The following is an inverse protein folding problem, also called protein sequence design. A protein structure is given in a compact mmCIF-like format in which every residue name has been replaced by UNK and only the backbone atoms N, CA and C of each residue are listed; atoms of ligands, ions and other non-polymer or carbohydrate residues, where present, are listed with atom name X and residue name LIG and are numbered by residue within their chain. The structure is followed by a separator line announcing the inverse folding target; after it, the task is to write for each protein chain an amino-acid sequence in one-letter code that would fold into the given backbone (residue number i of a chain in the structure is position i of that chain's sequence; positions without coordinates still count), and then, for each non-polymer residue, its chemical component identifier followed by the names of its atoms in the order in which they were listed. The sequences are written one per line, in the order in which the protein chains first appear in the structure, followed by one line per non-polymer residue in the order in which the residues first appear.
data_IF_896743599543
#
_entry.id   IF_896743599543
#
_cell.length_a   1.000
_cell.length_b   1.000
_cell.length_c   1.000
_cell.angle_alpha   90.00
_cell.angle_beta   90.00
_cell.angle_gamma   90.00
#
_symmetry.space_group_name_H-M   'P 1'
#
loop_
_entity.id
_entity.type
_entity.pdbx_description
1 polymer ?
#
# COMPACT_ATOMS: atom_id res chain seq x y z
N UNK A 1 -8.02 14.27 -2.20
CA UNK A 1 -9.16 12.76 -2.51
C UNK A 1 -10.30 12.91 -3.16
N UNK A 2 -11.32 13.27 -1.83
CA UNK A 2 -13.19 13.77 -2.67
C UNK A 2 -12.84 14.92 -3.92
N UNK A 3 -12.51 15.83 -3.61
CA UNK A 3 -12.44 16.52 -4.39
C UNK A 3 -12.06 16.52 -5.83
N UNK A 4 -10.89 15.46 -6.46
CA UNK A 4 -10.10 15.52 -7.13
C UNK A 4 -11.16 14.20 -8.10
N UNK A 5 -11.68 13.41 -7.19
CA UNK A 5 -12.37 12.26 -7.90
C UNK A 5 -13.87 13.14 -8.39
N UNK A 6 -14.15 14.07 -7.67
CA UNK A 6 -15.71 15.10 -8.25
C UNK A 6 -14.92 15.71 -9.68
N UNK A 7 -13.90 16.40 -9.41
CA UNK A 7 -13.38 16.79 -10.90
C UNK A 7 -12.87 15.42 -12.01
N UNK A 8 -12.57 14.79 -11.76
CA UNK A 8 -12.51 13.45 -12.75
C UNK A 8 -13.87 13.27 -13.28
N UNK A 9 -14.67 12.61 -12.12
CA UNK A 9 -15.94 12.87 -12.57
C UNK A 9 -17.10 13.74 -13.72
N UNK A 10 -16.14 14.74 -13.25
CA UNK A 10 -16.44 16.27 -13.75
C UNK A 10 -16.20 16.50 -15.53
N UNK A 11 -14.80 15.92 -15.76
CA UNK A 11 -14.26 16.09 -17.03
C UNK A 11 -14.47 14.60 -17.79
N UNK A 12 -14.42 13.29 -16.75
CA UNK A 12 -14.82 12.23 -17.64
C UNK A 12 -16.24 12.13 -18.29
N UNK A 13 -16.71 13.59 -18.34
CA UNK A 13 -18.36 13.72 -18.96
C UNK A 13 -18.11 14.36 -19.98
N UNK A 14 -17.04 14.99 -20.35
CA UNK A 14 -16.68 16.37 -21.42
C UNK A 14 -15.64 15.32 -22.02
N UNK A 15 -14.77 14.44 -21.80
CA UNK A 15 -13.34 13.71 -22.66
C UNK A 15 -13.18 12.59 -22.66
N UNK A 16 -14.52 12.13 -23.44
CA UNK A 16 -14.40 10.61 -23.40
C UNK A 16 -13.47 10.05 -24.70
N UNK A 17 -12.31 11.12 -24.95
CA UNK A 17 -11.02 10.15 -25.67
C UNK A 17 -9.21 10.79 -25.53
N UNK A 18 -9.13 11.38 -24.62
CA UNK A 18 -8.19 11.92 -24.17
C UNK A 18 -7.94 11.94 -22.39
N UNK A 19 -7.35 11.01 -21.62
CA UNK A 19 -6.23 10.91 -20.62
C UNK A 19 -6.31 9.63 -20.40
N UNK A 20 -5.53 8.97 -21.09
CA UNK A 20 -5.12 7.24 -20.11
C UNK A 20 -4.51 7.13 -19.05
N UNK A 21 -4.23 8.21 -18.37
CA UNK A 21 -3.55 8.84 -17.15
C UNK A 21 -4.44 9.19 -16.30
N UNK A 22 -5.27 8.79 -15.63
CA UNK A 22 -6.24 9.25 -14.63
C UNK A 22 -5.31 10.01 -13.07
N UNK A 23 -5.66 11.04 -12.99
CA UNK A 23 -4.82 12.10 -11.87
C UNK A 23 -4.77 11.19 -10.47
N UNK A 24 -5.87 10.61 -10.40
CA UNK A 24 -5.69 9.50 -8.96
C UNK A 24 -4.70 8.27 -9.36
N UNK A 25 -4.67 8.20 -10.38
CA UNK A 25 -3.49 6.82 -10.55
C UNK A 25 -2.20 7.32 -9.84
N UNK A 26 -1.66 8.37 -10.57
CA UNK A 26 -0.45 9.26 -10.15
C UNK A 26 -0.23 9.27 -8.75
N UNK A 27 -1.72 9.60 -8.28
CA UNK A 27 -1.72 9.41 -6.88
C UNK A 27 -1.37 8.73 -5.93
N UNK A 28 -2.39 8.19 -6.53
CA UNK A 28 -2.13 6.31 -6.25
C UNK A 28 -0.56 5.42 -5.70
N UNK A 29 -0.06 5.60 -6.79
CA UNK A 29 1.27 5.62 -7.30
C UNK A 29 2.63 6.65 -6.28
N UNK A 30 2.16 7.76 -6.13
CA UNK A 30 3.03 8.46 -5.27
C UNK A 30 2.84 8.10 -3.62
N UNK A 31 1.80 7.28 -3.30
CA UNK A 31 1.09 7.50 -1.91
C UNK A 31 1.63 5.96 -1.74
N UNK A 32 1.53 4.80 -3.18
CA UNK A 32 2.55 3.39 -2.46
C UNK A 32 3.48 3.79 -2.50
N UNK A 33 4.80 4.70 -2.94
CA UNK A 33 5.98 4.83 -3.13
C UNK A 33 6.77 5.37 -1.96
N UNK A 34 5.71 6.47 -1.27
CA UNK A 34 6.15 6.78 -0.23
C UNK A 34 5.81 6.02 1.05
N UNK A 35 4.66 5.40 0.90
CA UNK A 35 4.58 4.03 1.86
C UNK A 35 5.44 3.46 2.39
N UNK A 36 5.93 2.57 0.90
CA UNK A 36 7.09 1.46 0.78
C UNK A 36 8.55 2.21 1.62
N UNK A 37 9.01 3.44 1.08
CA UNK A 37 9.83 3.81 1.60
C UNK A 37 9.81 4.17 3.24
N UNK A 38 9.28 5.02 3.89
CA UNK A 38 8.59 4.42 5.20
C UNK A 38 8.62 3.26 5.88
N UNK A 39 7.96 2.44 5.35
CA UNK A 39 7.79 1.14 5.69
C UNK A 39 9.80 0.70 5.75
N UNK A 40 10.53 0.38 4.67
CA UNK A 40 11.91 0.18 4.42
C UNK A 40 12.34 1.05 5.81
N UNK A 41 12.24 2.02 6.26
CA UNK A 41 12.98 3.21 6.82
C UNK A 41 12.42 3.10 8.27
N UNK A 42 11.54 2.66 8.63
CA UNK A 42 11.18 1.68 9.88
C UNK A 42 11.59 0.91 10.21
N UNK A 43 12.21 -0.12 8.90
CA UNK A 43 12.66 -1.47 9.13
C UNK A 43 14.08 -1.66 9.53
N UNK A 44 14.44 0.15 9.00
CA UNK A 44 16.33 0.26 9.47
C UNK A 44 16.24 0.61 11.43
N UNK A 45 15.31 1.32 11.64
CA UNK A 45 15.55 1.88 12.48
C UNK A 45 15.43 0.92 14.21
N UNK A 46 14.74 0.55 13.78
CA UNK A 46 14.17 -0.83 14.92
C UNK A 46 14.38 -2.35 15.14
N UNK A 47 15.34 -3.03 15.43
CA UNK A 47 15.64 -4.52 15.09
C UNK A 47 14.66 -5.63 15.60
N UNK A 48 14.00 -4.82 16.71
CA UNK A 48 12.43 -5.94 16.77
C UNK A 48 11.78 -6.24 15.82
N UNK A 49 11.04 -4.59 15.51
CA UNK A 49 10.37 -4.62 14.30
C UNK A 49 10.67 -4.61 12.63
N UNK A 50 12.10 -5.07 12.59
CA UNK A 50 12.54 -5.20 11.36
C UNK A 50 12.25 -5.94 10.71
N UNK A 51 11.43 -7.48 11.07
CA UNK A 51 11.15 -8.18 10.05
C UNK A 51 9.67 -8.13 9.85
N UNK A 52 8.63 -7.71 10.31
CA UNK A 52 7.55 -7.09 9.99
C UNK A 52 7.15 -5.82 9.30
N UNK A 53 8.02 -5.03 9.27
CA UNK A 53 8.40 -3.82 8.90
C UNK A 53 8.98 -4.08 7.14
N UNK A 54 9.61 -4.86 7.07
CA UNK A 54 10.54 -5.16 5.64
C UNK A 54 9.41 -5.97 4.99
N UNK A 55 8.36 -6.74 5.68
CA UNK A 55 7.13 -7.57 5.27
C UNK A 55 6.32 -6.73 4.38
N UNK A 56 5.96 -5.50 5.44
CA UNK A 56 4.95 -4.52 4.82
C UNK A 56 5.50 -3.87 3.57
N UNK A 57 6.59 -3.10 3.94
CA UNK A 57 7.67 -2.58 2.82
C UNK A 57 7.95 -3.56 1.26
N UNK A 58 8.01 -4.97 1.50
CA UNK A 58 7.76 -5.88 0.25
C UNK A 58 5.87 -5.62 -0.13
N UNK A 59 5.36 -5.74 0.41
CA UNK A 59 4.14 -5.98 0.33
C UNK A 59 3.73 -4.74 -0.64
N UNK A 60 3.91 -3.34 0.20
CA UNK A 60 3.58 -2.01 -0.47
C UNK A 60 4.40 -2.01 -1.64
N UNK A 61 5.52 -2.48 -2.15
CA UNK A 61 6.88 -2.37 -3.01
C UNK A 61 5.93 -3.71 -4.45
N UNK A 62 5.42 -4.47 -3.89
CA UNK A 62 4.53 -5.10 -5.15
C UNK A 62 2.93 -4.65 -5.41
N UNK A 63 2.74 -4.06 -4.44
CA UNK A 63 0.91 -3.42 -4.97
C UNK A 63 1.75 -2.27 -6.00
N UNK A 64 2.68 -1.07 -5.69
CA UNK A 64 3.55 -0.56 -6.05
C UNK A 64 3.89 -1.04 -8.06
N UNK A 65 4.59 -1.67 -7.95
CA UNK A 65 5.01 -2.75 -9.20
C UNK A 65 3.80 -2.76 -9.94
N UNK A 66 2.70 -3.57 -9.43
CA UNK A 66 1.64 -3.86 -9.97
C UNK A 66 0.91 -2.57 -10.84
N UNK A 67 0.30 -1.49 -10.01
CA UNK A 67 0.05 -0.39 -10.29
C UNK A 67 1.02 0.14 -11.79
N UNK A 68 2.61 -0.19 -11.72
CA UNK A 68 2.93 0.56 -12.42
C UNK A 68 2.94 -0.85 -13.62
N UNK A 69 2.07 -1.42 -14.04
CA UNK A 69 2.12 -2.20 -14.74
C UNK A 69 2.23 -1.78 -16.16
N UNK A 70 1.41 -0.92 -16.55
CA UNK A 70 1.38 -0.34 -17.47
C UNK A 70 2.34 -0.01 -18.15
N UNK A 71 3.00 1.12 -17.63
CA UNK A 71 4.21 1.53 -17.79
C UNK A 71 5.41 0.89 -17.81
N UNK A 72 5.41 -0.75 -17.52
CA UNK A 72 6.44 -1.63 -17.30
C UNK A 72 6.07 -2.17 -18.29
N UNK A 73 5.00 -2.65 -18.99
CA UNK A 73 4.81 -3.55 -20.08
C UNK A 73 4.92 -2.97 -21.34
N UNK A 74 4.73 -1.29 -21.31
CA UNK A 74 5.19 -0.60 -22.39
C UNK A 74 6.80 0.12 -22.95
N UNK A 75 7.50 -0.30 -21.81
CA UNK A 75 8.85 0.36 -21.54
C UNK A 75 9.56 -0.30 -21.87
N UNK A 76 9.22 -1.56 -21.31
CA UNK A 76 10.30 -2.88 -20.96
C UNK A 76 10.23 -4.34 -21.80
N UNK A 77 8.90 -5.08 -21.37
CA UNK A 77 8.33 -6.03 -21.53
C UNK A 77 7.08 -6.35 -21.00
N UNK A 78 5.71 -7.03 -21.97
CA UNK A 78 5.13 -7.76 -21.58
C UNK A 78 5.38 -8.99 -20.63
N UNK A 79 5.19 -8.41 -18.86
CA UNK A 79 4.96 -9.46 -17.85
C UNK A 79 6.29 -9.31 -17.37
N UNK A 80 6.88 -8.18 -17.26
CA UNK A 80 8.51 -7.58 -16.91
C UNK A 80 7.88 -7.46 -15.13
N UNK A 81 6.55 -6.55 -15.32
CA UNK A 81 5.98 -6.49 -13.51
C UNK A 81 5.89 -7.55 -13.07
N UNK A 82 5.64 -8.73 -13.25
CA UNK A 82 5.74 -10.27 -12.97
C UNK A 82 7.12 -10.86 -12.66
N UNK A 83 8.01 -10.51 -13.12
CA UNK A 83 9.16 -10.60 -12.56
C UNK A 83 9.96 -9.84 -11.64
N UNK A 84 9.62 -8.87 -11.55
CA UNK A 84 9.94 -8.27 -10.39
C UNK A 84 9.52 -8.73 -9.21
N UNK A 85 7.86 -8.74 -9.24
CA UNK A 85 7.43 -9.08 -8.25
C UNK A 85 7.42 -10.28 -7.79
N UNK A 86 7.80 -11.70 -8.70
CA UNK A 86 8.53 -12.93 -8.10
C UNK A 86 9.55 -12.79 -7.34
N UNK A 87 10.60 -11.99 -7.95
CA UNK A 87 12.18 -11.62 -7.37
C UNK A 87 11.84 -11.01 -6.22
N UNK A 88 11.44 -10.03 -6.14
CA UNK A 88 11.13 -9.09 -4.64
C UNK A 88 10.59 -10.40 -3.92
N UNK A 89 9.36 -11.18 -4.09
CA UNK A 89 8.78 -12.10 -3.15
C UNK A 89 10.03 -13.32 -2.71
N UNK A 90 10.70 -13.40 -3.86
CA UNK A 90 11.43 -14.82 -3.53
C UNK A 90 12.86 -14.22 -2.50
N UNK A 91 13.25 -12.60 -2.73
CA UNK A 91 14.41 -12.66 -1.99
C UNK A 91 13.85 -11.92 -0.44
N UNK A 92 12.45 -11.95 -0.44
CA UNK A 92 12.26 -11.69 1.28
C UNK A 92 11.30 -12.97 1.55
N UNK A 93 11.19 -14.11 0.89
CA UNK A 93 11.18 -15.42 2.14
C UNK A 93 12.34 -16.21 1.61
N UNK A 94 13.60 -15.80 1.18
CA UNK A 94 14.95 -16.01 1.33
C UNK A 94 15.04 -16.08 2.62
N UNK A 95 14.93 -14.37 2.93
CA UNK A 95 15.24 -13.79 3.99
C UNK A 95 14.88 -14.34 5.14
N UNK A 96 13.32 -14.34 4.97
CA UNK A 96 12.41 -14.54 6.22
C UNK A 96 12.88 -16.59 6.12
N UNK A 97 13.07 -17.37 5.19
CA UNK A 97 13.89 -18.24 5.51
C UNK A 97 15.17 -18.68 6.59
N UNK A 98 15.72 -17.68 6.64
CA UNK A 98 17.03 -17.67 7.66
C UNK A 98 16.97 -17.13 9.14
N UNK A 99 15.61 -16.30 8.76
CA UNK A 99 15.08 -15.77 10.13
C UNK A 99 13.78 -16.38 11.02
N UNK A 100 13.68 -17.73 10.69
CA UNK A 100 12.39 -18.22 10.89
C UNK A 100 12.04 -18.10 12.31
N UNK A 101 12.53 -17.79 13.08
CA UNK A 101 12.83 -17.86 14.62
C UNK A 101 12.33 -16.48 15.12
N UNK A 102 12.78 -15.59 14.60
CA UNK A 102 12.38 -14.24 15.14
C UNK A 102 11.07 -13.83 14.13
N UNK A 103 10.33 -14.25 13.45
CA UNK A 103 8.92 -13.44 12.50
C UNK A 103 8.23 -13.75 13.56
N UNK A 104 8.13 -14.55 14.39
CA UNK A 104 6.48 -14.20 15.10
C UNK A 104 6.65 -13.36 16.48
N UNK A 105 7.78 -13.42 16.90
CA UNK A 105 8.26 -12.32 17.73
C UNK A 105 7.85 -11.11 17.33
N UNK A 106 8.70 -11.14 16.02
CA UNK A 106 8.74 -9.43 15.01
C UNK A 106 6.81 -9.06 15.08
N UNK A 107 5.99 -9.70 14.28
CA UNK A 107 5.05 -9.95 14.13
C UNK A 107 3.74 -9.55 14.98
N UNK A 108 4.33 -10.32 16.03
CA UNK A 108 3.64 -10.04 17.81
C UNK A 108 3.91 -9.02 18.07
N UNK A 109 4.94 -8.46 18.09
CA UNK A 109 5.39 -6.96 18.54
C UNK A 109 4.67 -6.00 17.75
N UNK A 110 4.25 -6.22 16.19
CA UNK A 110 3.98 -5.36 15.49
C UNK A 110 2.52 -5.38 15.80
N UNK A 111 1.78 -6.04 16.01
CA UNK A 111 0.42 -6.22 16.33
C UNK A 111 0.01 -5.55 17.97
N UNK A 112 0.92 -4.98 18.79
CA UNK A 112 1.03 -4.34 19.55
C UNK A 112 0.96 -2.87 19.56
N UNK A 113 1.90 -2.36 18.17
CA UNK A 113 1.50 -1.38 17.95
C UNK A 113 0.21 -0.56 17.25
N UNK A 114 0.36 0.69 17.30
CA UNK A 114 -1.05 1.14 17.12
C UNK A 114 -1.81 1.27 15.63
N UNK A 115 -0.14 1.48 15.10
CA UNK A 115 -0.45 1.49 13.39
C UNK A 115 -0.58 -0.07 12.97
N UNK A 116 -0.93 -0.94 13.76
CA UNK A 116 -1.39 -2.27 13.00
C UNK A 116 -3.19 -2.09 12.63
N UNK A 117 -3.68 -2.03 13.72
CA UNK A 117 -5.20 -1.50 13.02
C UNK A 117 -5.53 -0.83 11.87
N UNK A 118 -4.61 0.34 11.82
CA UNK A 118 -4.93 1.39 10.07
C UNK A 118 -4.13 0.45 9.43
N UNK A 119 -3.04 -0.26 9.28
CA UNK A 119 -2.65 -0.69 8.26
C UNK A 119 -3.58 -1.96 8.15
N UNK A 120 -4.09 -3.28 8.65
CA UNK A 120 -5.03 -3.83 8.21
C UNK A 120 -6.26 -3.83 8.44
N UNK A 121 -7.11 -2.66 8.30
CA UNK A 121 -7.72 -1.79 7.70
C UNK A 121 -7.60 -1.17 6.61
N UNK A 122 -6.26 -0.48 5.75
CA UNK A 122 -5.85 -0.16 4.84
C UNK A 122 -5.96 -1.48 3.76
N UNK A 123 -5.06 -2.61 4.24
CA UNK A 123 -5.16 -3.49 3.38
C UNK A 123 -6.43 -4.58 3.20
N UNK A 124 -7.28 -4.66 4.02
CA UNK A 124 -8.86 -5.02 4.29
C UNK A 124 -9.21 -4.12 3.32
N UNK A 125 -9.43 -3.24 3.16
CA UNK A 125 -10.16 -1.82 1.74
C UNK A 125 -9.13 -2.09 0.61
N UNK A 126 -7.80 -2.29 0.33
CA UNK A 126 -8.02 -2.59 -0.61
C UNK A 126 -7.65 -4.03 -1.22
N UNK A 127 -7.69 -4.89 -0.57
CA UNK A 127 -7.69 -6.51 -1.47
C UNK A 127 -9.31 -7.09 -1.32
N UNK A 128 -9.75 -6.62 -0.51
CA UNK A 128 -11.09 -7.32 -0.28
C UNK A 128 -12.11 -6.51 -0.89
N UNK A 129 -12.32 -5.06 0.00
CA UNK A 129 -13.58 -4.03 -0.99
C UNK A 129 -13.11 -3.53 -2.17
N UNK A 130 -11.97 -3.18 -2.57
CA UNK A 130 -11.70 -2.38 -3.82
C UNK A 130 -11.91 -4.09 -4.66
N UNK A 131 -11.33 -5.00 -4.95
CA UNK A 131 -11.79 -5.92 -5.57
C UNK A 131 -13.16 -6.63 -5.74
N UNK A 132 -13.95 -6.64 -4.51
CA UNK A 132 -15.70 -6.65 -4.56
C UNK A 132 -16.01 -5.77 -5.64
N UNK A 133 -15.99 -4.42 -5.32
CA UNK A 133 -16.38 -3.36 -6.13
C UNK A 133 -15.90 -3.13 -7.68
N UNK A 134 -14.90 -3.90 -7.89
CA UNK A 134 -14.23 -4.35 -9.53
C UNK A 134 -15.30 -4.98 -10.25
N UNK A 135 -15.67 -6.12 -9.55
CA UNK A 135 -16.63 -6.62 -10.57
C UNK A 135 -17.49 -6.29 -11.04
N UNK A 136 -18.03 -6.23 -12.53
CA UNK A 136 -18.49 -6.03 -13.11
C UNK A 136 -19.81 -6.42 -13.12
N UNK A 137 -20.06 -7.67 -13.15
CA UNK A 137 -20.97 -8.56 -12.41
C UNK A 137 -21.95 -8.10 -10.98
N UNK A 138 -21.55 -7.41 -10.38
CA UNK A 138 -22.14 -6.71 -9.24
C UNK A 138 -22.65 -5.51 -9.65
N UNK A 139 -22.10 -4.41 -10.38
CA UNK A 139 -22.82 -3.71 -10.92
C UNK A 139 -23.54 -3.36 -11.99
N UNK A 140 -23.44 -4.65 -12.62
CA UNK A 140 -24.61 -5.30 -13.27
C UNK A 140 -25.67 -5.84 -12.52
N UNK A 141 -25.86 -6.61 -11.99
CA UNK A 141 -27.23 -6.91 -10.93
C UNK A 141 -27.66 -5.94 -10.64
N UNK A 142 -26.33 -4.60 -10.12
CA UNK A 142 -27.32 -3.69 -9.33
C UNK A 142 -28.16 -2.39 -10.05
N UNK A 143 -27.50 -2.12 -11.07
CA UNK A 143 -27.74 -1.46 -11.74
C UNK A 143 -29.00 -1.29 -13.17
N UNK A 144 -28.68 -2.98 -13.40
CA UNK A 144 -29.76 -3.33 -14.49
C UNK A 144 -29.19 -2.97 -15.66
N UNK A 145 -29.70 -2.70 -16.37
CA UNK A 145 -29.82 -1.98 -18.20
C UNK A 145 -29.15 -0.45 -18.02
N UNK A 146 -29.20 0.34 -16.83
CA UNK A 146 -28.92 1.38 -16.60
C UNK A 146 -27.37 1.44 -15.98
N UNK A 147 -26.67 -0.08 -16.82
CA UNK A 147 -25.31 0.21 -15.86
C UNK A 147 -24.16 1.85 -16.60
N UNK A 148 -23.57 2.35 -15.73
CA UNK A 148 -22.81 3.28 -15.94
C UNK A 148 -21.22 2.83 -15.88
N UNK A 149 -20.62 2.62 -16.45
CA UNK A 149 -19.30 2.41 -16.41
C UNK A 149 -18.79 3.25 -15.26
N UNK A 150 -18.90 4.75 -15.58
CA UNK A 150 -18.32 5.84 -15.72
C UNK A 150 -18.20 5.62 -13.71
N UNK A 151 -19.29 5.19 -13.09
CA UNK A 151 -19.98 5.52 -11.80
C UNK A 151 -19.34 4.17 -11.19
N UNK A 152 -18.93 2.63 -12.04
CA UNK A 152 -18.20 1.99 -11.46
C UNK A 152 -16.48 2.24 -10.96
N UNK A 153 -16.06 2.77 -12.17
CA UNK A 153 -14.57 3.36 -12.06
C UNK A 153 -14.10 4.26 -10.76
N UNK A 154 -15.37 5.15 -10.58
CA UNK A 154 -15.13 6.47 -9.55
C UNK A 154 -14.96 5.23 -8.10
N UNK A 155 -16.04 4.68 -7.93
CA UNK A 155 -16.20 4.03 -6.66
C UNK A 155 -14.62 2.74 -6.33
N UNK A 156 -14.13 2.56 -7.86
CA UNK A 156 -13.50 1.34 -7.60
C UNK A 156 -12.25 2.14 -7.45
N UNK A 157 -11.82 3.05 -7.77
CA UNK A 157 -10.55 3.65 -8.14
C UNK A 157 -10.71 4.93 -6.36
N UNK A 158 -11.58 4.95 -6.23
CA UNK A 158 -12.20 5.68 -4.39
C UNK A 158 -12.12 4.90 -3.87
N UNK A 159 -12.25 3.50 -3.83
CA UNK A 159 -12.19 2.64 -2.21
C UNK A 159 -10.47 2.40 -3.14
N UNK A 160 -9.92 2.11 -4.02
CA UNK A 160 -7.92 1.93 -4.08
C UNK A 160 -7.70 3.01 -3.29
N UNK A 161 -8.16 4.46 -3.67
CA UNK A 161 -7.09 5.64 -2.73
C UNK A 161 -7.41 5.65 -1.60
N UNK A 162 -8.26 5.06 -0.76
CA UNK A 162 -8.94 4.95 0.31
C UNK A 162 -7.94 4.01 1.01
N UNK A 163 -7.47 2.81 0.81
CA UNK A 163 -7.13 1.85 0.84
C UNK A 163 -5.32 2.02 1.08
N UNK A 164 -4.80 2.97 0.17
CA UNK A 164 -3.55 3.49 -0.17
C UNK A 164 -3.33 4.30 0.76
N UNK A 165 -4.23 4.85 1.15
CA UNK A 165 -4.14 6.69 2.06
C UNK A 165 -4.24 6.24 3.43
N UNK A 166 -4.82 4.57 4.08
CA UNK A 166 -5.16 3.94 5.24
C UNK A 166 -3.54 3.47 5.08
N UNK A 167 -2.95 2.92 4.66
CA UNK A 167 -1.97 2.48 4.51
C UNK A 167 -0.45 3.03 4.69
N UNK A 168 -0.58 3.81 3.86
CA UNK A 168 0.21 5.77 4.63
C UNK A 168 0.39 5.83 5.42
N UNK A 169 -1.27 6.50 6.03
CA UNK A 169 -1.08 6.91 7.23
C UNK A 169 -0.21 5.97 8.23
N UNK A 170 -1.01 4.62 8.40
CA UNK A 170 -0.13 2.99 8.59
C UNK A 170 1.16 3.30 8.93
N UNK A 171 2.10 3.62 7.91
CA UNK A 171 3.63 3.71 7.56
C UNK A 171 3.70 4.80 8.56
N UNK A 172 3.69 6.01 8.42
CA UNK A 172 3.86 7.38 9.19
C UNK A 172 3.58 7.00 10.99
N UNK A 173 2.66 6.39 11.50
CA UNK A 173 2.45 6.52 12.95
C UNK A 173 3.62 4.74 12.74
N UNK A 174 4.20 3.97 12.07
CA UNK A 174 4.85 3.09 12.42
C UNK A 174 6.53 3.76 12.46
N UNK A 175 6.74 4.61 11.57
CA UNK A 175 8.03 5.67 11.77
C UNK A 175 7.74 6.46 12.98
N UNK A 176 6.72 7.23 13.27
CA UNK A 176 6.70 7.82 14.38
C UNK A 176 7.16 6.98 15.96
N UNK A 177 6.06 6.01 16.10
CA UNK A 177 6.70 4.84 17.20
C UNK A 177 7.36 4.33 17.24
N UNK A 178 8.12 3.78 16.34
CA UNK A 178 10.22 3.48 15.84
C UNK A 178 10.66 4.70 16.56
N UNK A 179 10.52 6.15 15.89
CA UNK A 179 11.80 7.20 16.45
C UNK A 179 11.48 7.55 18.02
N UNK A 180 9.61 7.52 18.17
CA UNK A 180 9.48 7.55 19.82
C UNK A 180 10.67 6.42 20.63
N UNK A 181 10.56 5.09 20.53
CA UNK A 181 11.11 3.78 20.94
C UNK A 181 12.42 4.19 20.73
N UNK A 182 13.27 4.57 20.24
CA UNK A 182 14.97 4.73 19.85
C UNK A 182 15.04 5.83 20.50
N UNK A 183 14.79 6.69 21.19
CA UNK A 183 14.59 7.99 21.96
C UNK A 183 14.86 7.78 23.18
N UNK A 184 13.94 6.94 23.78
CA UNK A 184 13.21 6.41 24.74
C UNK A 184 14.78 5.38 25.24
N UNK A 185 15.23 4.53 24.32
CA UNK A 185 16.32 3.50 24.82
C UNK A 185 17.20 4.57 25.07
N UNK A 186 17.83 5.40 24.33
CA UNK A 186 19.08 6.14 24.41
C UNK A 186 19.71 7.08 25.57
N UNK A 187 17.97 7.36 26.17
CA UNK A 187 17.58 8.48 27.44
C UNK A 187 18.22 7.27 28.80
N UNK A 188 17.57 6.62 28.48
CA UNK A 188 18.01 5.30 29.96
C UNK A 188 19.16 4.69 29.63
N UNK A 189 20.02 4.30 28.38
CA UNK A 189 21.43 4.36 28.62
C UNK A 189 22.24 5.21 28.92
N UNK A 190 21.75 6.34 28.81
CA UNK A 190 22.46 7.94 29.48
C UNK A 190 22.46 8.02 30.93
N UNK A 191 21.52 7.67 31.15
CA UNK A 191 21.14 7.82 32.74
C UNK A 191 21.78 6.71 33.68
N UNK A 192 21.95 5.79 32.89
CA UNK A 192 22.52 4.55 33.48
C UNK A 192 23.99 4.26 33.62
N UNK A 193 24.51 5.32 32.57
CA UNK A 193 26.06 5.52 32.43
C UNK A 193 26.86 6.81 33.42
N UNK A 194 25.60 7.32 33.61
CA UNK A 194 25.90 9.27 34.57
C UNK A 194 25.78 9.01 35.93
#
# INVERSE_FOLDING_TARGET
MAFLIQLEGFDLQQNTLYSEETLTEHMQDILTFLSCMLFFYASRIHSDLKIAALLLAALTAAMFVREFDTYLDMYVFDGAWQAIVYTLLASVLLYLKAQRGFIYSSLKAYAQTPSYGICLSGLVTLLAFSRMMGKGEFWHSVMGEQYVRVVKNIIEEGIETLGYTLIFIAAIELVLFCQKHVKHTQVSITEQTA
#
